data_IF_421163099729
#
_entry.id   IF_421163099729
#
_cell.length_a   1.000
_cell.length_b   1.000
_cell.length_c   1.000
_cell.angle_alpha   90.00
_cell.angle_beta   90.00
_cell.angle_gamma   90.00
#
_symmetry.space_group_name_H-M   'P 1'
#
loop_
_entity.id
_entity.type
_entity.pdbx_description
1 polymer ?
#
# COMPACT_ATOMS: atom_id res chain seq x y z
N UNK A 1 56.58 20.02 -2.17
CA UNK A 1 55.09 20.05 -2.89
C UNK A 1 54.00 19.18 -2.63
N UNK A 2 53.51 19.19 -1.38
CA UNK A 2 52.57 18.10 -0.51
C UNK A 2 51.84 18.72 -0.05
N UNK A 3 51.46 19.87 0.06
CA UNK A 3 50.40 20.73 0.98
C UNK A 3 49.10 21.00 -0.04
N UNK A 4 49.13 20.98 -1.15
CA UNK A 4 47.89 21.50 -1.86
C UNK A 4 47.04 20.47 -2.05
N UNK A 5 47.23 19.08 -1.68
CA UNK A 5 46.41 17.84 -1.93
C UNK A 5 45.17 17.98 -0.81
N UNK A 6 45.72 18.29 0.57
CA UNK A 6 45.19 18.19 2.24
C UNK A 6 44.12 19.42 2.34
N UNK A 7 44.18 20.55 1.41
CA UNK A 7 43.34 21.87 1.36
C UNK A 7 41.81 21.05 0.75
N UNK A 8 41.78 20.13 0.27
CA UNK A 8 40.62 19.60 -1.02
C UNK A 8 39.96 18.91 -0.40
N UNK A 9 40.55 17.77 0.37
CA UNK A 9 39.99 16.77 1.25
C UNK A 9 38.86 16.85 2.66
N UNK A 10 39.33 18.09 3.31
CA UNK A 10 38.66 19.01 4.39
C UNK A 10 37.42 18.98 3.97
N UNK A 11 36.96 19.86 3.00
CA UNK A 11 35.74 20.89 2.60
C UNK A 11 34.93 19.33 1.31
N UNK A 12 35.58 18.25 0.79
CA UNK A 12 34.82 17.06 0.67
C UNK A 12 34.27 16.45 1.97
N UNK A 13 35.44 15.99 2.62
CA UNK A 13 35.23 15.50 4.21
C UNK A 13 33.62 16.00 4.86
N UNK A 14 33.61 17.15 5.37
CA UNK A 14 32.52 18.53 5.88
C UNK A 14 31.15 17.91 4.66
N UNK A 15 31.35 17.86 3.54
CA UNK A 15 30.23 17.93 2.52
C UNK A 15 30.01 16.59 2.61
N UNK A 16 30.54 15.37 2.44
CA UNK A 16 29.62 14.01 2.60
C UNK A 16 29.34 13.60 4.38
N UNK A 17 30.33 14.65 5.23
CA UNK A 17 29.48 14.59 6.90
C UNK A 17 28.04 15.27 6.87
N UNK A 18 27.95 16.25 6.04
CA UNK A 18 26.52 16.83 5.86
C UNK A 18 25.94 16.09 5.16
N UNK A 19 25.92 15.73 4.03
CA UNK A 19 25.28 14.51 3.55
C UNK A 19 24.56 13.35 4.04
N UNK A 20 25.44 13.15 5.30
CA UNK A 20 25.06 11.66 5.60
C UNK A 20 24.00 12.22 6.72
N UNK A 21 24.34 13.21 7.38
CA UNK A 21 23.19 14.36 8.60
C UNK A 21 22.11 14.35 8.21
N UNK A 22 21.96 14.44 6.91
CA UNK A 22 20.60 14.89 6.40
C UNK A 22 19.90 13.61 5.69
N UNK A 23 20.78 12.66 5.32
CA UNK A 23 20.33 11.19 5.14
C UNK A 23 19.62 10.54 5.92
N UNK A 24 20.60 10.75 7.39
CA UNK A 24 19.69 10.25 8.89
C UNK A 24 18.50 10.98 9.28
N UNK A 25 18.88 12.09 9.52
CA UNK A 25 17.59 12.94 9.67
C UNK A 25 16.67 12.74 8.89
N UNK A 26 16.55 12.57 7.99
CA UNK A 26 15.58 12.30 6.92
C UNK A 26 15.00 11.07 7.29
N UNK A 27 15.66 10.23 7.03
CA UNK A 27 15.61 8.64 7.48
C UNK A 27 14.97 8.77 8.88
N UNK A 28 15.58 9.08 9.88
CA UNK A 28 14.77 9.04 11.39
C UNK A 28 13.28 9.84 10.98
N UNK A 29 12.89 10.62 10.14
CA UNK A 29 11.78 11.18 9.96
C UNK A 29 10.94 10.27 9.20
N UNK A 30 11.23 9.65 8.59
CA UNK A 30 10.52 8.80 7.80
C UNK A 30 10.07 7.63 8.13
N UNK A 31 11.34 7.19 9.14
CA UNK A 31 10.91 5.25 9.43
C UNK A 31 10.76 5.54 10.86
N UNK A 32 10.56 6.57 11.91
CA UNK A 32 10.15 6.54 13.15
C UNK A 32 8.94 7.58 13.58
N UNK A 33 9.10 8.86 12.89
CA UNK A 33 8.92 9.85 13.51
C UNK A 33 7.34 9.90 13.05
N UNK A 34 7.57 9.77 12.08
CA UNK A 34 5.94 10.12 10.48
C UNK A 34 5.31 8.71 11.25
N UNK A 35 5.42 7.58 11.39
CA UNK A 35 5.02 6.75 11.79
C UNK A 35 4.26 6.91 13.07
N UNK A 36 4.62 7.11 13.98
CA UNK A 36 4.29 7.55 15.15
C UNK A 36 3.32 8.14 15.17
N UNK A 37 3.82 9.46 14.33
CA UNK A 37 2.65 10.49 14.43
C UNK A 37 0.96 10.33 13.50
N UNK A 38 1.27 9.50 12.77
CA UNK A 38 0.16 8.61 11.89
C UNK A 38 -0.07 7.81 13.01
N UNK A 39 0.04 7.07 13.88
CA UNK A 39 -0.54 6.27 14.89
C UNK A 39 -0.73 6.90 15.87
N UNK A 40 -0.77 7.83 16.27
CA UNK A 40 -1.31 8.66 17.53
C UNK A 40 -2.30 9.46 16.74
N UNK A 41 -2.29 10.33 15.62
CA UNK A 41 -3.41 10.86 15.20
C UNK A 41 -4.89 9.95 14.99
N UNK A 42 -4.56 8.43 13.95
CA UNK A 42 -5.75 7.74 13.93
C UNK A 42 -6.13 7.57 15.39
N UNK A 43 -5.48 7.07 16.84
CA UNK A 43 -5.36 6.29 17.76
C UNK A 43 -6.23 7.67 18.48
N UNK A 44 -6.49 8.61 18.65
CA UNK A 44 -7.14 10.31 18.79
C UNK A 44 -8.33 10.48 18.81
N UNK A 45 -8.88 9.35 16.87
CA UNK A 45 -9.63 9.04 16.49
C UNK A 45 -10.75 7.83 16.91
N UNK A 46 -10.00 6.52 17.52
CA UNK A 46 -10.41 5.34 18.30
C UNK A 46 -10.18 4.09 17.03
N UNK A 47 -9.50 5.20 16.01
CA UNK A 47 -8.93 3.86 14.81
C UNK A 47 -7.81 3.48 15.48
N UNK A 48 -7.46 2.00 16.03
CA UNK A 48 -6.57 1.34 16.33
C UNK A 48 -6.14 0.43 15.45
N UNK A 49 -5.14 -0.10 15.31
CA UNK A 49 -4.38 -1.39 14.30
C UNK A 49 -3.16 -2.16 15.25
N UNK A 50 -2.13 -3.35 14.24
CA UNK A 50 -1.28 -3.33 14.38
C UNK A 50 -0.14 -2.65 14.76
N UNK A 51 0.80 -2.23 15.80
CA UNK A 51 1.46 -1.52 16.11
C UNK A 51 2.51 -1.77 14.83
N UNK A 52 2.78 -0.20 14.54
CA UNK A 52 4.07 -0.23 13.68
C UNK A 52 5.27 -1.34 14.21
N UNK A 53 5.74 -1.78 12.84
CA UNK A 53 7.02 -2.43 13.10
C UNK A 53 8.21 -1.63 12.49
N UNK A 54 9.61 -1.09 12.89
CA UNK A 54 10.41 -0.70 12.06
C UNK A 54 10.85 -1.45 10.89
N UNK A 55 10.77 -0.39 9.79
CA UNK A 55 11.39 -1.01 8.32
C UNK A 55 10.09 -1.82 7.51
N UNK A 56 9.97 -2.97 8.13
CA UNK A 56 8.81 -3.64 7.78
C UNK A 56 7.12 -3.90 7.72
N UNK A 57 6.72 -2.83 8.94
CA UNK A 57 5.79 -2.70 9.20
C UNK A 57 4.54 -4.22 9.32
N UNK A 58 3.78 -4.42 9.17
CA UNK A 58 3.30 -5.82 9.82
C UNK A 58 3.07 -7.00 8.66
N UNK A 59 4.26 -6.46 7.44
CA UNK A 59 3.74 -7.04 5.98
C UNK A 59 4.15 -8.84 6.68
N UNK A 60 5.38 -8.99 7.52
CA UNK A 60 5.99 -10.58 7.45
C UNK A 60 4.49 -11.01 8.50
N UNK A 61 3.87 -10.48 9.48
CA UNK A 61 2.92 -11.04 9.75
C UNK A 61 1.48 -11.31 9.30
N UNK A 62 1.16 -10.41 8.06
CA UNK A 62 0.27 -10.14 7.15
C UNK A 62 0.55 -11.48 6.36
N UNK A 63 1.66 -11.63 5.86
CA UNK A 63 2.71 -12.91 4.89
C UNK A 63 2.39 -14.30 5.59
N UNK A 64 2.60 -14.18 7.02
CA UNK A 64 2.47 -15.71 7.90
C UNK A 64 1.25 -16.06 8.12
N UNK A 65 -0.05 -14.91 8.36
CA UNK A 65 -1.23 -14.86 8.46
C UNK A 65 -1.68 -16.10 6.49
N UNK A 66 -1.59 -15.35 5.90
CA UNK A 66 -1.99 -15.99 4.76
C UNK A 66 -0.89 -17.43 4.12
N UNK A 67 -0.27 -17.31 4.38
CA UNK A 67 0.43 -19.13 4.01
C UNK A 67 0.33 -19.97 4.81
N UNK A 68 -0.37 -19.58 6.34
CA UNK A 68 -0.76 -20.36 7.18
C UNK A 68 -2.49 -20.37 6.73
N UNK A 69 -2.85 -19.87 6.24
CA UNK A 69 -4.33 -19.95 5.99
C UNK A 69 -4.43 -20.64 4.67
N UNK A 70 -3.12 -20.30 4.14
CA UNK A 70 -3.21 -21.36 2.39
C UNK A 70 -3.07 -22.68 2.60
N UNK A 71 -2.18 -23.28 3.87
CA UNK A 71 -1.29 -24.74 4.05
C UNK A 71 -2.29 -25.41 4.05
N UNK A 72 -3.59 -25.13 4.88
CA UNK A 72 -4.58 -26.11 5.69
C UNK A 72 -5.60 -26.10 4.36
N UNK A 73 -6.16 -27.37 3.97
CA UNK A 73 -7.60 -27.29 3.24
C UNK A 73 -8.54 -26.64 3.84
N UNK A 74 -9.40 -25.91 2.84
CA UNK A 74 -10.54 -25.70 3.69
C UNK A 74 -12.40 -26.09 3.21
N UNK A 75 -13.25 -26.35 4.20
CA UNK A 75 -14.90 -27.31 4.26
C UNK A 75 -15.25 -26.41 2.76
N UNK A 76 -15.76 -27.32 1.70
CA UNK A 76 -16.48 -26.74 1.08
C UNK A 76 -17.64 -25.51 1.47
N UNK A 77 -17.43 -23.94 1.60
CA UNK A 77 -17.96 -23.17 2.01
C UNK A 77 -18.11 -22.00 1.68
N UNK A 78 -19.19 -20.73 1.56
CA UNK A 78 -18.94 -19.69 0.74
C UNK A 78 -18.26 -18.74 2.04
N UNK A 79 -18.09 -18.98 2.81
CA UNK A 79 -17.21 -18.20 4.15
C UNK A 79 -15.53 -18.76 3.98
N UNK A 80 -15.25 -17.85 2.35
CA UNK A 80 -14.31 -17.80 1.97
C UNK A 80 -12.98 -17.39 2.76
N UNK A 81 -13.31 -15.93 3.43
CA UNK A 81 -13.38 -15.08 3.60
C UNK A 81 -11.53 -14.91 5.03
N UNK A 82 -11.61 -15.78 5.85
CA UNK A 82 -10.59 -16.70 6.95
C UNK A 82 -9.63 -17.35 5.77
N UNK A 83 -9.46 -17.79 4.69
CA UNK A 83 -8.59 -17.90 4.04
C UNK A 83 -8.21 -17.39 2.89
N UNK A 84 -8.49 -16.70 2.11
CA UNK A 84 -8.14 -15.62 1.32
C UNK A 84 -7.78 -14.45 1.82
N UNK A 85 -8.54 -13.78 3.07
CA UNK A 85 -8.07 -12.53 3.31
C UNK A 85 -7.77 -12.52 5.23
N UNK A 86 -7.26 -13.76 5.36
CA UNK A 86 -6.62 -14.19 7.20
C UNK A 86 -6.35 -13.13 7.74
N UNK A 87 -5.30 -12.30 7.00
CA UNK A 87 -4.74 -11.16 8.12
C UNK A 87 -6.08 -9.82 8.52
N UNK A 88 -7.14 -9.75 7.22
CA UNK A 88 -8.68 -9.08 7.42
C UNK A 88 -9.59 -9.62 8.64
N UNK A 89 -9.25 -11.01 8.25
CA UNK A 89 -10.46 -11.52 9.76
C UNK A 89 -10.02 -11.82 11.07
N UNK A 90 -8.43 -11.53 11.02
CA UNK A 90 -7.84 -11.79 12.20
C UNK A 90 -7.96 -10.95 12.90
N UNK A 91 -7.26 -9.30 12.11
CA UNK A 91 -7.57 -8.05 12.84
C UNK A 91 -9.03 -7.25 13.03
N UNK A 92 -9.84 -7.10 12.20
CA UNK A 92 -11.29 -6.93 12.32
C UNK A 92 -11.72 -7.23 13.44
N UNK A 93 -12.04 -8.47 14.34
CA UNK A 93 -11.91 -9.30 15.40
C UNK A 93 -11.16 -8.20 16.83
N UNK A 94 -9.82 -8.24 16.49
CA UNK A 94 -8.99 -7.22 17.66
C UNK A 94 -9.67 -5.86 17.65
N UNK A 95 -9.43 -5.05 16.15
CA UNK A 95 -9.52 -3.54 16.51
C UNK A 95 -11.17 -3.52 15.27
N UNK A 96 -11.58 -3.94 15.19
CA UNK A 96 -12.96 -3.33 14.54
C UNK A 96 -13.18 -3.38 13.35
N UNK A 97 -14.09 -2.84 12.45
CA UNK A 97 -14.08 -2.64 11.18
C UNK A 97 -13.67 -1.55 10.24
N UNK A 98 -12.78 -0.76 10.95
CA UNK A 98 -11.63 -0.08 10.29
C UNK A 98 -10.95 0.20 11.29
N UNK A 99 -9.68 -0.17 10.86
CA UNK A 99 -7.88 0.04 11.52
C UNK A 99 -6.97 0.20 10.70
N UNK A 100 -6.26 0.87 11.07
CA UNK A 100 -4.60 0.62 10.44
C UNK A 100 -3.50 -0.22 10.27
N UNK A 101 -3.12 -0.15 9.29
CA UNK A 101 -2.18 -1.69 9.05
C UNK A 101 -0.52 -0.85 8.12
N UNK A 102 0.64 -1.14 8.78
CA UNK A 102 1.74 -1.11 8.12
C UNK A 102 2.11 -1.86 7.01
N UNK A 103 2.75 -1.03 5.71
CA UNK A 103 3.42 -1.72 4.51
C UNK A 103 4.70 -1.16 4.45
N UNK A 104 5.83 -1.68 5.13
CA UNK A 104 6.74 -0.57 5.57
C UNK A 104 6.79 0.55 6.62
N UNK A 105 7.04 1.89 6.04
CA UNK A 105 6.68 3.01 6.94
C UNK A 105 5.36 3.60 5.80
N UNK A 106 5.05 2.95 5.51
CA UNK A 106 3.22 3.23 4.36
C UNK A 106 2.66 3.02 5.50
N UNK A 107 1.44 3.56 5.96
CA UNK A 107 0.03 3.53 6.69
C UNK A 107 -0.87 3.15 5.51
N UNK A 108 -2.07 2.00 5.85
CA UNK A 108 -2.96 1.99 4.83
C UNK A 108 -4.01 1.81 5.88
N UNK A 109 -4.97 3.00 5.42
CA UNK A 109 -6.42 2.29 6.21
C UNK A 109 -7.32 1.87 6.00
N UNK A 110 -7.52 0.65 6.45
CA UNK A 110 -8.62 -0.34 6.38
C UNK A 110 -9.83 -0.32 6.68
N UNK A 111 -10.85 -0.24 5.62
CA UNK A 111 -12.12 0.52 5.77
C UNK A 111 -13.19 -0.55 5.54
N UNK A 112 -14.20 -0.80 6.31
CA UNK A 112 -15.17 -1.98 6.02
C UNK A 112 -16.72 -1.77 6.38
N UNK A 113 -17.05 -0.19 6.53
CA UNK A 113 -18.15 0.36 6.42
C UNK A 113 -18.28 0.45 5.54
N UNK A 114 -20.19 0.56 4.50
CA UNK A 114 -20.64 0.43 4.04
C UNK A 114 -20.50 2.16 3.28
N UNK A 115 -21.12 2.90 3.92
CA UNK A 115 -21.19 4.75 3.74
C UNK A 115 -19.81 4.97 3.39
N UNK A 116 -18.94 4.54 4.53
CA UNK A 116 -17.70 5.42 3.75
C UNK A 116 -16.66 4.54 2.35
N UNK A 117 -17.44 3.49 2.86
CA UNK A 117 -16.94 2.74 1.30
C UNK A 117 -17.32 3.20 -0.03
N UNK A 118 -18.51 3.77 0.34
CA UNK A 118 -19.43 4.50 -1.00
C UNK A 118 -18.99 6.05 -0.91
N UNK A 119 -18.77 6.48 -0.12
CA UNK A 119 -17.96 7.63 -0.23
C UNK A 119 -16.92 7.71 -1.11
N UNK A 120 -15.54 7.34 -0.14
CA UNK A 120 -14.30 6.90 -1.07
C UNK A 120 -14.61 7.03 -2.38
N UNK A 121 -15.51 5.63 -2.76
CA UNK A 121 -15.73 5.22 -4.08
C UNK A 121 -16.46 6.51 -5.07
N UNK A 122 -17.12 7.58 -4.27
CA UNK A 122 -17.65 8.14 -5.16
C UNK A 122 -17.28 9.33 -5.82
N UNK A 123 -16.08 9.68 -4.43
CA UNK A 123 -14.93 10.78 -4.65
C UNK A 123 -13.83 10.40 -5.31
N UNK A 124 -13.66 10.00 -6.46
CA UNK A 124 -12.26 9.07 -7.07
C UNK A 124 -11.54 10.48 -7.23
N UNK A 125 -11.32 11.22 -7.22
CA UNK A 125 -10.99 12.69 -8.19
C UNK A 125 -9.68 13.22 -6.36
N UNK A 126 -10.50 12.25 -5.07
CA UNK A 126 -9.55 12.13 -4.25
C UNK A 126 -8.33 11.36 -3.72
N UNK A 127 -9.08 10.49 -4.03
CA UNK A 127 -8.63 8.65 -4.46
C UNK A 127 -8.03 8.06 -5.45
N UNK A 128 -6.62 8.42 -5.81
CA UNK A 128 -6.19 7.31 -6.97
C UNK A 128 -6.18 6.21 -6.72
N UNK A 129 -5.68 5.11 -7.25
CA UNK A 129 -5.40 4.01 -7.23
C UNK A 129 -4.02 3.57 -6.72
N UNK A 130 -3.62 3.50 -5.26
CA UNK A 130 -2.40 2.80 -4.64
C UNK A 130 -1.36 2.19 -6.23
N UNK A 131 -0.32 3.02 -6.52
CA UNK A 131 0.49 2.55 -6.99
C UNK A 131 1.44 0.90 -7.38
N UNK A 132 1.28 0.76 -7.96
CA UNK A 132 1.92 -1.22 -8.25
C UNK A 132 3.04 -0.78 -7.86
N UNK A 133 3.72 -1.81 -7.02
CA UNK A 133 5.03 -1.87 -7.12
C UNK A 133 6.12 -2.10 -8.51
N UNK A 134 7.37 -1.01 -8.53
CA UNK A 134 7.52 -1.23 -9.92
C UNK A 134 7.78 -2.53 -10.68
N UNK A 135 8.26 -3.68 -9.93
CA UNK A 135 8.17 -4.90 -10.57
C UNK A 135 6.98 -5.63 -11.18
N UNK A 136 5.80 -5.31 -10.57
CA UNK A 136 4.32 -5.63 -10.70
C UNK A 136 4.96 -4.44 -12.10
N UNK A 137 4.09 -3.34 -12.13
CA UNK A 137 4.03 -1.95 -12.99
C UNK A 137 5.01 -2.82 -14.64
N UNK A 138 6.47 -3.51 -14.28
CA UNK A 138 7.13 -4.02 -15.31
C UNK A 138 6.52 -5.38 -15.81
N UNK A 139 5.50 -6.22 -15.05
CA UNK A 139 5.05 -7.09 -15.60
C UNK A 139 3.97 -6.97 -16.08
N UNK A 140 3.22 -5.94 -15.78
CA UNK A 140 1.20 -5.66 -16.49
C UNK A 140 1.60 -4.93 -17.59
N UNK A 141 2.67 -4.11 -17.90
CA UNK A 141 3.24 -3.06 -18.80
C UNK A 141 1.80 -1.80 -18.16
N UNK A 142 1.20 -1.08 -19.34
CA UNK A 142 0.63 -0.02 -19.92
C UNK A 142 -0.86 -0.52 -19.60
N UNK A 143 -1.21 -1.50 -18.95
CA UNK A 143 -2.74 -1.81 -18.77
C UNK A 143 -3.74 -1.14 -18.06
N UNK A 144 -5.00 -1.75 -18.52
CA UNK A 144 -6.24 -0.94 -17.86
C UNK A 144 -6.29 -0.46 -16.16
N UNK A 145 -5.85 -1.89 -15.54
CA UNK A 145 -5.48 -2.16 -14.05
C UNK A 145 -4.25 -0.57 -13.41
N UNK A 146 -2.97 -0.72 -14.40
CA UNK A 146 -1.94 0.44 -13.92
C UNK A 146 -2.38 2.09 -14.20
N UNK A 147 -2.76 2.05 -15.94
CA UNK A 147 -3.13 3.20 -16.20
C UNK A 147 -3.67 4.40 -15.16
N UNK A 148 -3.15 5.69 -15.50
CA UNK A 148 -4.27 6.35 -14.36
C UNK A 148 -4.89 7.60 -15.49
N UNK A 149 -5.53 8.80 -14.68
CA UNK A 149 -5.51 9.43 -15.86
C UNK A 149 -6.65 9.86 -17.00
N UNK A 150 -6.34 10.28 -17.81
CA UNK A 150 -6.86 10.66 -19.09
C UNK A 150 -6.32 9.62 -19.96
N UNK A 151 -5.00 8.45 -19.68
CA UNK A 151 -4.94 7.45 -20.66
C UNK A 151 -5.66 6.05 -20.48
N UNK A 152 -6.17 6.20 -18.98
CA UNK A 152 -6.85 5.18 -17.92
C UNK A 152 -8.84 5.71 -18.84
N UNK A 153 -9.14 6.63 -18.78
CA UNK A 153 -10.08 7.27 -19.49
C UNK A 153 -10.17 6.75 -20.79
N UNK A 154 -9.34 7.26 -21.61
CA UNK A 154 -9.37 6.49 -23.09
C UNK A 154 -9.16 5.16 -23.65
N UNK A 155 -8.15 4.52 -22.87
CA UNK A 155 -8.32 2.83 -22.69
C UNK A 155 -10.07 2.50 -22.38
N UNK A 156 -10.11 2.67 -20.87
CA UNK A 156 -11.52 2.66 -20.57
C UNK A 156 -12.35 2.73 -21.66
N UNK A 157 -13.03 3.84 -22.13
CA UNK A 157 -13.79 4.22 -23.42
C UNK A 157 -13.83 3.07 -24.37
N UNK A 158 -12.55 2.71 -24.69
CA UNK A 158 -12.51 2.06 -25.99
C UNK A 158 -12.88 0.51 -25.66
N UNK A 159 -12.78 0.15 -24.35
CA UNK A 159 -12.64 -1.14 -24.04
C UNK A 159 -14.39 -1.87 -23.64
N UNK A 160 -15.01 -0.75 -22.83
CA UNK A 160 -16.37 -0.67 -22.24
C UNK A 160 -17.44 -1.46 -23.35
N UNK A 161 -17.45 -1.00 -24.35
CA UNK A 161 -18.49 -1.72 -25.50
C UNK A 161 -18.51 -3.04 -25.39
N UNK A 162 -17.32 -3.69 -25.55
CA UNK A 162 -16.94 -5.26 -25.65
C UNK A 162 -17.65 -5.68 -24.87
N UNK A 163 -17.83 -5.49 -23.04
CA UNK A 163 -18.49 -5.76 -22.22
C UNK A 163 -19.97 -5.25 -22.61
N UNK A 164 -20.69 -4.68 -23.03
CA UNK A 164 -21.84 -4.73 -23.27
C UNK A 164 -23.18 -5.98 -23.14
N UNK A 165 -24.19 -5.91 -23.01
CA UNK A 165 -25.22 -6.90 -22.70
C UNK A 165 -25.47 -7.62 -24.31
N UNK A 166 -25.34 -7.00 -25.03
CA UNK A 166 -25.42 -7.17 -26.41
C UNK A 166 -23.93 -7.95 -27.15
N UNK A 167 -23.30 -7.75 -26.60
CA UNK A 167 -21.79 -8.39 -27.15
C UNK A 167 -21.56 -9.56 -26.14
N UNK A 168 -22.21 -9.88 -25.15
CA UNK A 168 -21.75 -11.13 -24.01
C UNK A 168 -22.69 -12.14 -24.32
N UNK A 169 -24.02 -12.18 -25.04
CA UNK A 169 -24.90 -13.00 -25.56
C UNK A 169 -24.04 -14.38 -26.60
N UNK A 170 -23.57 -15.22 -25.82
CA UNK A 170 -23.11 -16.56 -26.84
C UNK A 170 -24.58 -16.85 -27.84
N UNK A 171 -24.25 -16.24 -28.91
CA UNK A 171 -25.36 -16.76 -30.20
C UNK A 171 -25.39 -18.24 -30.15
N UNK A 172 -26.00 -18.53 -29.53
CA UNK A 172 -26.41 -20.76 -29.46
C UNK A 172 -26.61 -20.76 -31.09
N UNK A 173 -25.67 -21.39 -32.08
CA UNK A 173 -25.88 -22.12 -33.19
C UNK A 173 -26.78 -23.27 -33.01
#
# INVERSE_FOLDING_TARGET
>A
MEDESSNWLIPKVLLLSVILSLVIVKGMSLLWWRPRKIEEHFSEQGIRGPPYQFFIGNVKELVGMMLKASSHPMPFSHNILPRVLSFYHHWRKIYGATFLVWFGPTSRLTVADPDLIREIFSKSEFYEKNEAHPLVKQLEGDGLLSLKGEKWAHHRKIISPTFHMENLKVTEF
#
